data_IF_495648827640
#
_entry.id   IF_495648827640
#
_cell.length_a   1.000
_cell.length_b   1.000
_cell.length_c   1.000
_cell.angle_alpha   90.00
_cell.angle_beta   90.00
_cell.angle_gamma   90.00
#
_symmetry.space_group_name_H-M   'P 1'
#
loop_
_entity.id
_entity.type
_entity.pdbx_description
1 polymer ?
#
# COMPACT_ATOMS: atom_id res chain seq x y z
N UNK A 1 7.43 59.15 -10.28
CA UNK A 1 6.29 58.25 -11.19
C UNK A 1 7.08 57.16 -12.12
N UNK A 2 6.85 55.94 -11.95
CA UNK A 2 7.28 54.89 -12.00
C UNK A 2 7.29 54.52 -13.65
N UNK A 3 8.32 54.13 -14.27
CA UNK A 3 7.55 53.60 -16.16
C UNK A 3 7.50 52.34 -15.64
N UNK A 4 6.64 51.41 -16.94
CA UNK A 4 6.32 50.44 -17.09
C UNK A 4 7.41 49.62 -17.62
N UNK A 5 7.56 48.45 -17.19
CA UNK A 5 8.24 47.06 -17.39
C UNK A 5 8.07 46.36 -18.72
N UNK A 6 8.64 47.02 -19.70
CA UNK A 6 8.56 46.09 -21.22
C UNK A 6 9.03 44.12 -20.91
N UNK A 7 7.95 43.49 -21.37
CA UNK A 7 7.58 42.17 -20.88
C UNK A 7 8.53 41.43 -22.28
N UNK A 8 9.39 40.34 -22.53
CA UNK A 8 10.18 40.45 -23.59
C UNK A 8 8.70 39.60 -24.28
N UNK A 9 9.01 39.33 -25.47
CA UNK A 9 8.20 38.47 -26.50
C UNK A 9 8.39 37.28 -26.25
N UNK A 10 7.60 35.79 -26.17
CA UNK A 10 7.67 34.77 -26.01
C UNK A 10 8.26 34.33 -27.51
N UNK A 11 9.01 33.70 -27.80
CA UNK A 11 9.83 33.08 -28.68
C UNK A 11 8.48 31.36 -28.98
N UNK A 12 8.37 31.46 -30.33
CA UNK A 12 7.08 30.68 -30.88
C UNK A 12 8.07 29.60 -30.70
N UNK A 13 7.64 28.87 -30.04
CA UNK A 13 8.20 26.87 -30.01
C UNK A 13 7.84 26.71 -31.42
N UNK A 14 8.62 25.82 -32.26
CA UNK A 14 8.79 25.65 -33.46
C UNK A 14 7.80 24.67 -33.72
N UNK A 15 6.61 23.83 -34.42
CA UNK A 15 5.42 23.40 -34.58
C UNK A 15 6.16 21.82 -34.35
N UNK A 16 7.46 21.67 -34.41
CA UNK A 16 7.97 20.42 -34.39
C UNK A 16 8.73 19.73 -33.39
N UNK A 17 8.85 21.08 -32.50
CA UNK A 17 9.46 20.41 -30.87
C UNK A 17 8.59 19.66 -30.37
N UNK A 18 9.28 18.15 -30.12
CA UNK A 18 8.50 17.67 -28.59
C UNK A 18 8.09 18.60 -27.50
N UNK A 19 6.98 18.54 -27.47
CA UNK A 19 6.14 19.04 -26.26
C UNK A 19 7.14 18.53 -25.55
N UNK A 20 6.86 19.71 -24.37
CA UNK A 20 7.57 19.36 -22.82
C UNK A 20 6.38 18.61 -22.69
N UNK A 21 6.86 17.08 -21.91
CA UNK A 21 6.17 16.05 -21.22
C UNK A 21 5.20 16.60 -20.08
N UNK A 22 4.13 17.76 -20.13
CA UNK A 22 3.58 18.13 -19.48
C UNK A 22 2.70 16.91 -18.82
N UNK A 23 2.49 16.51 -17.80
CA UNK A 23 2.03 16.09 -16.67
C UNK A 23 1.76 14.31 -16.67
N UNK A 24 2.60 13.38 -17.43
CA UNK A 24 2.75 12.10 -16.72
C UNK A 24 2.93 12.72 -15.20
N UNK A 25 1.84 12.36 -14.21
CA UNK A 25 2.03 12.36 -12.66
C UNK A 25 3.37 11.54 -13.04
N UNK A 26 4.31 12.19 -11.79
CA UNK A 26 5.66 11.49 -11.58
C UNK A 26 5.31 10.59 -10.57
N UNK A 27 5.06 9.34 -10.93
CA UNK A 27 4.61 8.66 -9.24
C UNK A 27 5.29 8.74 -8.19
N UNK A 28 4.59 9.26 -7.18
CA UNK A 28 5.35 9.73 -6.28
C UNK A 28 6.70 8.86 -5.74
N UNK A 29 7.76 9.64 -4.89
CA UNK A 29 8.68 8.96 -4.45
C UNK A 29 8.16 7.63 -3.18
N UNK A 30 7.29 7.97 -2.67
CA UNK A 30 6.53 6.80 -2.00
C UNK A 30 6.43 6.08 -2.54
N UNK A 31 5.62 6.05 -4.13
CA UNK A 31 5.07 4.82 -5.00
C UNK A 31 6.23 4.15 -5.55
N UNK A 32 7.51 5.02 -6.03
CA UNK A 32 9.06 4.18 -6.38
C UNK A 32 9.48 3.13 -5.05
N UNK A 33 9.26 4.16 -3.73
CA UNK A 33 9.82 2.82 -2.54
C UNK A 33 9.37 2.07 -2.16
N UNK A 34 7.92 1.82 -2.46
CA UNK A 34 6.71 0.72 -2.15
C UNK A 34 7.18 -0.08 -3.46
N UNK A 35 7.11 -0.19 -4.91
CA UNK A 35 7.86 -0.91 -5.64
C UNK A 35 9.11 -1.53 -5.45
N UNK A 36 10.22 -0.80 -5.05
CA UNK A 36 11.71 -1.31 -4.82
C UNK A 36 11.69 -2.28 -3.68
N UNK A 37 10.58 -1.57 -2.90
CA UNK A 37 10.64 -3.12 -1.69
C UNK A 37 9.71 -4.22 -2.08
N UNK A 38 8.41 -3.74 -2.82
CA UNK A 38 7.91 -5.11 -3.23
C UNK A 38 8.49 -5.80 -4.60
N UNK A 39 9.47 -5.57 -4.75
CA UNK A 39 10.64 -6.29 -5.43
C UNK A 39 11.48 -6.87 -4.66
N UNK A 40 11.89 -6.50 -3.00
CA UNK A 40 12.40 -6.89 -2.30
C UNK A 40 11.46 -7.39 -1.06
N UNK A 41 10.14 -8.09 -1.81
CA UNK A 41 9.13 -8.72 -0.42
C UNK A 41 8.34 -8.49 0.56
N UNK A 42 8.64 -6.33 0.56
CA UNK A 42 7.85 -6.20 1.77
C UNK A 42 7.38 -4.23 0.79
N UNK A 43 6.58 -4.01 1.83
CA UNK A 43 5.73 -2.63 1.49
C UNK A 43 5.32 -1.93 2.66
N UNK A 44 6.16 -0.67 2.58
CA UNK A 44 6.32 0.31 3.76
C UNK A 44 5.14 1.07 3.83
N UNK A 45 3.77 0.88 4.80
CA UNK A 45 2.42 1.62 4.41
C UNK A 45 2.67 2.70 6.01
N UNK A 46 2.43 3.78 5.69
CA UNK A 46 2.30 4.23 7.27
C UNK A 46 0.56 4.60 7.03
N UNK A 47 0.66 4.46 8.81
CA UNK A 47 -0.69 4.21 9.44
C UNK A 47 -0.54 4.44 10.53
N UNK A 48 -1.70 4.86 11.57
CA UNK A 48 -1.99 5.25 12.84
C UNK A 48 -0.31 6.02 13.10
N UNK A 49 0.17 6.90 12.37
CA UNK A 49 1.45 7.69 12.73
C UNK A 49 2.57 6.37 13.16
N UNK A 50 2.65 5.52 12.32
CA UNK A 50 3.68 4.36 12.33
C UNK A 50 3.81 4.09 10.35
N UNK A 51 5.13 3.56 10.08
CA UNK A 51 5.25 3.22 9.42
C UNK A 51 5.71 1.59 9.43
N UNK A 52 4.06 0.47 8.51
CA UNK A 52 4.05 -0.51 8.81
C UNK A 52 4.80 -1.18 7.62
N UNK A 53 5.67 -2.22 8.43
CA UNK A 53 6.32 -2.90 6.78
C UNK A 53 5.96 -4.16 6.60
N UNK A 54 4.58 -4.50 5.82
CA UNK A 54 4.50 -5.53 5.34
C UNK A 54 4.69 -6.67 4.48
N UNK A 55 5.09 -7.90 4.71
CA UNK A 55 5.66 -8.45 3.58
C UNK A 55 4.82 -8.84 2.40
N UNK A 56 5.30 -8.99 1.38
CA UNK A 56 3.78 -8.93 0.22
C UNK A 56 5.21 -9.98 -0.57
N UNK A 57 4.55 -10.37 -1.81
CA UNK A 57 4.95 -11.78 -2.83
C UNK A 57 6.23 -12.53 -2.34
N UNK A 58 7.15 -12.76 -2.75
CA UNK A 58 8.15 -14.18 -2.61
C UNK A 58 8.49 -14.36 -0.90
N UNK A 59 8.08 -12.99 0.17
CA UNK A 59 8.70 -12.80 1.18
C UNK A 59 7.26 -12.82 2.41
N UNK A 60 6.06 -12.95 1.77
CA UNK A 60 4.78 -13.23 1.97
C UNK A 60 5.33 -14.59 3.39
N UNK A 61 4.61 -14.43 4.54
CA UNK A 61 4.29 -15.63 5.44
C UNK A 61 3.31 -16.82 4.44
N UNK A 62 4.16 -18.16 4.47
CA UNK A 62 3.28 -19.25 3.80
C UNK A 62 1.78 -19.50 4.49
N UNK A 63 1.60 -19.26 5.74
CA UNK A 63 0.62 -19.40 6.30
C UNK A 63 -0.22 -18.11 5.94
N UNK A 64 0.07 -16.84 5.93
CA UNK A 64 -0.60 -16.09 5.36
C UNK A 64 -1.10 -16.09 3.73
N UNK A 65 -0.44 -16.75 3.15
CA UNK A 65 -1.26 -17.35 1.52
C UNK A 65 -1.92 -18.25 1.30
N UNK A 66 -1.59 -19.04 2.60
CA UNK A 66 -2.57 -20.30 2.64
C UNK A 66 -4.18 -19.78 3.07
N UNK A 67 -3.84 -18.86 4.17
CA UNK A 67 -5.07 -18.30 4.64
C UNK A 67 -5.89 -17.97 3.42
N UNK A 68 -5.63 -16.86 2.95
CA UNK A 68 -5.68 -16.29 1.31
C UNK A 68 -6.54 -17.32 0.07
N UNK A 69 -5.71 -18.31 0.31
CA UNK A 69 -6.09 -19.65 -0.73
C UNK A 69 -7.09 -20.63 0.29
N UNK A 70 -7.69 -20.13 1.76
CA UNK A 70 -8.42 -20.48 2.14
C UNK A 70 -8.38 -22.40 2.49
N UNK A 71 -7.30 -22.73 2.30
CA UNK A 71 -6.70 -24.12 3.32
C UNK A 71 -7.20 -24.34 4.02
N UNK A 72 -8.14 -25.60 4.16
CA UNK A 72 -8.99 -26.22 5.62
C UNK A 72 -8.12 -26.45 6.70
N UNK A 73 -7.15 -26.58 7.01
CA UNK A 73 -5.89 -27.11 8.07
C UNK A 73 -5.61 -25.76 8.60
N UNK A 74 -5.49 -24.86 7.64
CA UNK A 74 -4.81 -23.53 8.65
C UNK A 74 -6.05 -22.46 8.49
N UNK A 75 -7.21 -22.66 7.72
CA UNK A 75 -8.58 -22.07 8.44
C UNK A 75 -8.48 -22.96 9.86
N UNK A 76 -8.96 -23.78 10.06
CA UNK A 76 -9.01 -24.64 11.61
C UNK A 76 -8.20 -23.94 12.62
N UNK A 77 -7.13 -24.09 12.52
CA UNK A 77 -5.95 -23.44 13.36
C UNK A 77 -6.20 -22.22 13.70
N UNK A 78 -6.54 -21.27 13.10
CA UNK A 78 -6.91 -20.07 13.44
C UNK A 78 -8.33 -19.92 13.36
N UNK A 79 -9.23 -20.43 13.81
CA UNK A 79 -10.21 -21.40 14.37
C UNK A 79 -11.47 -20.25 13.06
N UNK A 80 -11.07 -20.18 11.85
CA UNK A 80 -11.91 -19.47 10.64
C UNK A 80 -12.92 -20.48 9.96
N UNK A 81 -14.01 -20.48 10.58
CA UNK A 81 -14.86 -21.81 9.85
C UNK A 81 -15.59 -21.10 8.64
N UNK A 82 -16.08 -22.16 7.68
CA UNK A 82 -16.37 -21.98 6.20
C UNK A 82 -17.49 -20.62 5.83
N UNK A 83 -18.56 -21.26 7.28
CA UNK A 83 -19.74 -20.41 7.30
C UNK A 83 -19.50 -19.58 8.31
N UNK A 84 -18.79 -18.86 9.05
CA UNK A 84 -18.59 -18.07 9.89
C UNK A 84 -18.96 -16.57 9.62
N UNK A 85 -20.23 -15.89 10.48
CA UNK A 85 -20.11 -14.36 9.85
C UNK A 85 -19.36 -13.64 10.53
N UNK A 86 -18.53 -12.57 9.12
CA UNK A 86 -17.16 -12.29 9.93
C UNK A 86 -15.71 -12.72 9.17
N UNK A 87 -16.05 -13.68 8.65
CA UNK A 87 -15.08 -14.98 8.00
C UNK A 87 -13.65 -13.92 6.95
N UNK A 88 -14.73 -13.20 6.03
CA UNK A 88 -13.52 -11.96 5.48
C UNK A 88 -12.63 -11.30 6.47
N UNK A 89 -13.76 -10.62 7.58
CA UNK A 89 -12.83 -9.89 8.00
C UNK A 89 -11.85 -10.64 9.28
N UNK A 90 -12.24 -11.78 9.57
CA UNK A 90 -11.45 -13.26 10.26
C UNK A 90 -9.74 -13.62 9.64
N UNK A 91 -9.94 -13.76 8.35
CA UNK A 91 -9.34 -13.78 7.50
C UNK A 91 -8.33 -12.34 7.16
N UNK A 92 -9.03 -11.58 6.93
CA UNK A 92 -8.10 -10.39 6.33
C UNK A 92 -7.12 -10.10 7.89
N UNK A 93 -7.75 -10.18 9.23
CA UNK A 93 -7.08 -9.79 10.72
C UNK A 93 -5.82 -11.03 10.52
N UNK A 94 -6.35 -12.61 10.35
CA UNK A 94 -4.96 -13.21 10.65
C UNK A 94 -3.82 -13.27 9.67
N UNK A 95 -4.52 -12.70 8.55
CA UNK A 95 -3.42 -12.18 7.31
C UNK A 95 -2.78 -11.22 7.81
N UNK A 96 -2.97 -9.91 7.87
CA UNK A 96 -2.82 -9.20 8.40
C UNK A 96 -1.29 -9.01 9.52
N UNK A 97 -2.10 -10.10 10.74
CA UNK A 97 -1.02 -10.04 11.70
C UNK A 97 -0.13 -11.00 11.46
N UNK A 98 -0.31 -12.00 9.75
CA UNK A 98 1.01 -12.57 10.22
C UNK A 98 1.92 -12.20 9.21
N UNK A 99 1.62 -10.98 8.12
CA UNK A 99 2.83 -10.25 7.09
C UNK A 99 3.17 -9.33 8.48
N UNK A 100 2.46 -8.89 9.32
CA UNK A 100 3.30 -7.47 10.12
C UNK A 100 4.12 -8.60 10.87
N UNK A 101 3.95 -9.17 11.71
CA UNK A 101 4.49 -9.97 12.54
C UNK A 101 4.19 -9.67 14.29
N UNK A 102 4.56 -10.42 14.97
CA UNK A 102 4.23 -10.15 16.54
C UNK A 102 4.81 -8.89 16.91
N UNK A 103 5.88 -8.30 16.58
CA UNK A 103 6.37 -6.55 17.11
C UNK A 103 5.76 -6.19 16.11
N UNK A 104 5.28 -5.61 15.14
CA UNK A 104 4.63 -4.63 14.60
C UNK A 104 3.24 -4.95 14.82
N UNK A 105 2.48 -6.04 14.90
CA UNK A 105 0.95 -6.14 15.25
C UNK A 105 0.81 -5.47 16.55
N UNK A 106 2.12 -5.81 18.18
CA UNK A 106 2.03 -5.37 19.31
C UNK A 106 1.93 -3.80 19.03
N UNK A 107 2.86 -2.94 18.34
CA UNK A 107 3.17 -1.39 18.32
C UNK A 107 1.39 -0.95 17.70
N UNK A 108 1.15 -1.70 16.49
CA UNK A 108 0.11 -1.02 15.96
C UNK A 108 -1.40 -1.04 16.65
N UNK A 109 -1.15 -2.67 17.73
CA UNK A 109 -2.62 -2.03 18.62
C UNK A 109 -2.59 -1.34 19.85
N UNK A 110 -1.17 -1.05 20.08
CA UNK A 110 -1.00 0.32 21.27
C UNK A 110 -1.62 1.35 20.71
N UNK A 111 -1.53 1.46 19.56
CA UNK A 111 -2.05 3.20 18.85
C UNK A 111 -3.48 2.81 19.21
N UNK A 112 -4.08 1.94 19.10
CA UNK A 112 -6.37 1.28 19.31
C UNK A 112 -6.46 1.58 18.29
N UNK A 113 -6.15 1.23 16.62
CA UNK A 113 -6.91 1.69 15.24
C UNK A 113 -8.21 0.99 15.39
N UNK A 114 -8.70 2.23 14.75
CA UNK A 114 -9.89 1.34 14.31
C UNK A 114 -10.25 0.46 12.85
N UNK A 115 -11.65 -0.44 13.09
CA UNK A 115 -11.55 -1.06 12.14
C UNK A 115 -11.97 -0.30 10.91
N UNK A 116 -11.86 0.94 10.48
CA UNK A 116 -11.93 1.57 9.47
C UNK A 116 -10.45 2.10 8.73
N UNK A 117 -9.52 2.17 10.22
CA UNK A 117 -8.14 2.86 9.86
C UNK A 117 -7.05 1.12 9.71
N UNK A 118 -7.83 0.00 10.14
CA UNK A 118 -7.11 -1.43 9.66
C UNK A 118 -7.67 -1.29 8.19
N UNK A 119 -8.93 -1.67 7.50
CA UNK A 119 -9.33 -1.85 6.63
C UNK A 119 -8.53 -0.76 4.87
N UNK A 120 -8.15 0.30 6.42
CA UNK A 120 -7.39 1.30 5.23
C UNK A 120 -6.00 0.98 4.40
N UNK A 121 -5.65 -0.22 5.39
CA UNK A 121 -4.41 -0.95 5.32
C UNK A 121 -4.73 -1.59 4.31
N UNK A 122 -5.50 -2.42 3.55
CA UNK A 122 -5.75 -3.29 2.72
C UNK A 122 -6.23 -2.48 1.55
N UNK A 123 -6.58 -1.31 1.61
CA UNK A 123 -6.63 -0.56 0.40
C UNK A 123 -5.38 0.14 -0.24
N UNK A 124 -4.52 0.38 0.80
CA UNK A 124 -3.50 0.43 0.56
C UNK A 124 -2.28 0.22 -0.02
N UNK A 125 -2.28 -1.18 1.03
CA UNK A 125 -1.65 -2.48 0.05
C UNK A 125 -2.18 -2.32 -1.54
N UNK A 126 -3.18 -2.99 -1.60
CA UNK A 126 -3.79 -3.17 -2.99
C UNK A 126 -3.55 -2.05 -3.92
N UNK A 127 -3.76 -0.91 -3.53
CA UNK A 127 -2.98 0.61 -4.33
C UNK A 127 -1.51 0.75 -4.71
N UNK A 128 -0.93 -0.07 -3.35
CA UNK A 128 0.25 -0.43 -3.58
C UNK A 128 0.94 -1.96 -4.74
N UNK A 129 0.64 -2.55 -4.69
CA UNK A 129 0.52 -4.29 -5.23
C UNK A 129 0.17 -4.33 -6.16
N UNK A 130 -0.75 -2.70 -6.81
CA UNK A 130 -1.14 -3.14 -8.57
C UNK A 130 -2.35 -4.48 -8.65
N UNK A 131 -3.34 -3.87 -7.50
CA UNK A 131 -4.29 -4.56 -8.25
C UNK A 131 -5.09 -3.67 -9.51
N UNK A 132 -4.89 -4.48 -10.84
CA UNK A 132 -5.51 -4.19 -12.19
C UNK A 132 -6.78 -4.83 -12.70
#
# INVERSE_FOLDING_TARGET
MTTPRKTPARKGIPANAPQPQDHKQKRSAAARKAEAEAESGYVTIEQCGMELKIAVGGNMPLDAILLFQEDPETLQEYGIEADDPGRDAKLNLAATKLMLGPEQWSEFRKKRPTVDEFNEIGVKLEAISGGN
#
